data_IF_033371518250
#
_entry.id   IF_033371518250
#
_cell.length_a   1.000
_cell.length_b   1.000
_cell.length_c   1.000
_cell.angle_alpha   90.00
_cell.angle_beta   90.00
_cell.angle_gamma   90.00
#
_symmetry.space_group_name_H-M   'P 1'
#
loop_
_entity.id
_entity.type
_entity.pdbx_description
1 polymer ?
#
# COMPACT_ATOMS: atom_id res chain seq x y z
N UNK A 1 7.09 8.58 10.27
CA UNK A 1 7.10 7.21 9.16
C UNK A 1 6.15 8.07 8.11
N UNK A 2 7.10 8.79 6.94
CA UNK A 2 6.45 8.89 5.67
C UNK A 2 5.94 7.66 4.93
N UNK A 3 5.42 8.07 3.12
CA UNK A 3 5.43 7.33 2.42
C UNK A 3 6.44 6.16 1.88
N UNK A 4 7.30 7.60 2.02
CA UNK A 4 9.07 7.29 1.16
C UNK A 4 9.24 5.81 2.34
N UNK A 5 9.75 6.34 3.58
CA UNK A 5 10.10 5.52 4.09
C UNK A 5 9.41 4.13 4.87
N UNK A 6 8.28 4.12 3.96
CA UNK A 6 6.86 2.49 3.89
C UNK A 6 7.68 2.16 2.76
N UNK A 7 7.38 2.57 1.41
CA UNK A 7 8.00 1.99 0.83
C UNK A 7 9.42 1.41 1.05
N UNK A 8 10.08 2.17 1.59
CA UNK A 8 11.66 1.07 1.68
C UNK A 8 11.55 0.26 2.49
N UNK A 9 10.55 0.33 3.49
CA UNK A 9 10.60 -1.37 4.00
C UNK A 9 9.69 -2.12 3.35
N UNK A 10 8.40 -1.49 2.66
CA UNK A 10 7.75 -3.03 2.08
C UNK A 10 9.37 -3.55 0.89
N UNK A 11 9.91 -2.13 0.27
CA UNK A 11 11.11 -3.28 -0.52
C UNK A 11 11.79 -4.35 -0.13
N UNK A 12 12.29 -3.74 1.37
CA UNK A 12 13.34 -4.44 1.99
C UNK A 12 12.74 -6.04 2.74
N UNK A 13 11.47 -5.38 2.92
CA UNK A 13 10.63 -6.73 3.64
C UNK A 13 10.03 -8.07 2.39
N UNK A 14 9.79 -7.32 1.19
CA UNK A 14 9.30 -8.42 0.38
C UNK A 14 10.39 -9.01 -0.90
N UNK A 15 11.63 -8.32 -0.75
CA UNK A 15 12.89 -8.11 -1.77
C UNK A 15 12.19 -7.94 -2.79
N UNK A 16 11.81 -6.59 -2.92
CA UNK A 16 11.20 -6.46 -4.37
C UNK A 16 12.03 -4.95 -4.59
N UNK A 17 11.76 -4.39 -5.94
CA UNK A 17 12.19 -2.98 -6.42
C UNK A 17 11.32 -1.78 -5.51
N UNK A 18 11.66 -0.63 -5.44
CA UNK A 18 11.21 0.40 -4.61
C UNK A 18 9.91 1.02 -5.58
N UNK A 19 10.07 0.53 -6.91
CA UNK A 19 8.95 1.12 -8.15
C UNK A 19 7.57 -0.03 -7.51
N UNK A 20 8.03 -1.17 -7.70
CA UNK A 20 6.56 -2.37 -7.36
C UNK A 20 6.15 -2.17 -6.23
N UNK A 21 7.29 -1.61 -5.06
CA UNK A 21 6.71 -1.48 -3.43
C UNK A 21 6.04 -0.20 -3.59
N UNK A 22 6.48 0.69 -4.15
CA UNK A 22 5.01 1.80 -4.15
C UNK A 22 3.70 1.73 -5.19
N UNK A 23 4.15 1.40 -6.45
CA UNK A 23 2.65 0.77 -7.10
C UNK A 23 2.06 -0.13 -6.01
N UNK A 24 2.59 -0.64 -5.14
CA UNK A 24 1.87 -2.30 -4.68
C UNK A 24 1.02 -1.39 -3.34
N UNK A 25 2.05 -0.10 -2.67
CA UNK A 25 1.34 0.82 -1.80
C UNK A 25 0.01 1.40 -2.21
N UNK A 26 0.54 1.99 -3.32
CA UNK A 26 -0.87 2.84 -3.93
C UNK A 26 -1.97 2.17 -4.31
N UNK A 27 -1.93 0.63 -4.87
CA UNK A 27 -3.14 0.15 -4.91
C UNK A 27 -3.69 -0.37 -3.61
N UNK A 28 -2.83 -0.69 -2.82
CA UNK A 28 -3.86 -0.88 -1.59
C UNK A 28 -4.59 0.40 -0.80
N UNK A 29 -4.12 1.61 -1.14
CA UNK A 29 -4.26 2.56 -0.74
C UNK A 29 -5.35 3.07 -1.72
N UNK A 30 -5.36 2.94 -2.70
CA UNK A 30 -6.60 3.04 -3.74
C UNK A 30 -8.00 2.19 -3.24
N UNK A 31 -7.60 1.02 -3.16
CA UNK A 31 -9.15 0.02 -2.82
C UNK A 31 -9.56 -0.29 -1.74
N UNK A 32 -8.55 0.41 -0.43
CA UNK A 32 -9.13 0.28 0.85
C UNK A 32 -9.97 1.71 0.59
N UNK A 33 -9.30 2.78 -0.20
CA UNK A 33 -10.18 3.83 -0.33
C UNK A 33 -11.81 3.51 -1.06
N UNK A 34 -11.86 3.30 -2.15
CA UNK A 34 -12.91 2.58 -3.03
C UNK A 34 -13.86 1.66 -2.08
N UNK A 35 -13.20 0.94 -1.34
CA UNK A 35 -14.31 -0.11 -0.18
C UNK A 35 -15.11 0.77 0.72
N UNK A 36 -14.15 1.68 1.57
CA UNK A 36 -14.64 2.45 2.29
C UNK A 36 -16.08 3.83 1.85
N UNK A 37 -15.51 3.74 0.61
CA UNK A 37 -16.48 5.12 -0.11
C UNK A 37 -17.78 4.37 -0.30
N UNK A 38 -17.88 3.15 -0.72
CA UNK A 38 -18.83 2.13 -0.89
C UNK A 38 -19.27 1.16 0.47
N UNK A 39 -18.52 1.84 1.34
CA UNK A 39 -19.65 1.66 3.04
C UNK A 39 -19.59 0.20 3.27
N UNK A 40 -18.37 0.20 2.72
CA UNK A 40 -17.80 -1.45 2.96
C UNK A 40 -16.78 -1.41 4.03
N UNK A 41 -16.98 -2.71 4.88
CA UNK A 41 -15.64 -2.75 6.00
C UNK A 41 -14.81 -3.77 5.41
N UNK A 42 -13.19 -2.77 5.65
CA UNK A 42 -11.54 -3.55 5.22
C UNK A 42 -11.31 -4.24 6.25
N UNK A 43 -11.65 -5.75 6.26
CA UNK A 43 -10.67 -6.90 7.28
C UNK A 43 -9.72 -7.38 6.79
N UNK A 44 -8.61 -7.24 7.32
CA UNK A 44 -7.24 -7.10 7.44
C UNK A 44 -6.24 -8.42 8.22
#
# INVERSE_FOLDING_TARGET
>A
MNKSQLIEKIAAGADISKAAAGRALDAIIASVTESLKEGDDVAL
#
